data_IF_224289505257
#
_entry.id   IF_224289505257
#
_cell.length_a   1.000
_cell.length_b   1.000
_cell.length_c   1.000
_cell.angle_alpha   90.00
_cell.angle_beta   90.00
_cell.angle_gamma   90.00
#
_symmetry.space_group_name_H-M   'P 1'
#
loop_
_entity.id
_entity.type
_entity.pdbx_description
1 polymer ?
#
# COMPACT_ATOMS: atom_id res chain seq x y z
N UNK A 1 8.50 11.86 17.13
CA UNK A 1 7.93 11.02 16.34
C UNK A 1 6.33 11.07 15.71
N UNK A 2 5.90 11.20 16.47
CA UNK A 2 4.09 11.54 16.65
C UNK A 2 4.38 12.76 15.66
N UNK A 3 4.36 13.68 16.19
CA UNK A 3 4.49 15.25 15.69
C UNK A 3 5.17 15.36 14.24
N UNK A 4 6.44 14.71 14.04
CA UNK A 4 7.07 14.53 12.73
C UNK A 4 5.57 13.79 11.45
N UNK A 5 5.56 12.35 12.37
CA UNK A 5 4.56 11.72 11.25
C UNK A 5 2.97 12.71 10.92
N UNK A 6 3.26 13.39 11.86
CA UNK A 6 1.56 14.68 11.93
C UNK A 6 1.64 15.12 10.72
N UNK A 7 2.97 15.98 10.66
CA UNK A 7 3.43 16.80 9.41
C UNK A 7 3.57 16.13 8.51
N UNK A 8 4.37 14.88 8.47
CA UNK A 8 4.08 14.46 6.85
C UNK A 8 3.31 13.80 6.35
N UNK A 9 1.97 13.68 7.06
CA UNK A 9 0.58 13.09 6.76
C UNK A 9 -0.17 14.27 6.15
N UNK A 10 -0.05 15.68 6.76
CA UNK A 10 -0.91 16.94 6.36
C UNK A 10 -0.47 17.57 5.09
N UNK A 11 1.11 17.71 5.03
CA UNK A 11 1.86 17.54 3.94
C UNK A 11 1.48 17.53 2.63
N UNK A 12 0.78 18.55 1.84
CA UNK A 12 0.48 18.79 0.00
C UNK A 12 1.72 18.18 -0.15
N UNK A 13 1.70 17.43 -1.47
CA UNK A 13 3.09 17.00 -2.49
C UNK A 13 3.12 18.51 -3.23
N UNK A 14 4.43 19.04 -2.34
CA UNK A 14 4.87 20.69 -2.93
C UNK A 14 6.47 20.21 -3.37
N UNK A 15 6.66 20.51 -4.09
CA UNK A 15 8.26 20.83 -4.64
C UNK A 15 9.22 20.63 -3.27
N UNK A 16 10.04 20.13 -3.19
CA UNK A 16 11.00 19.94 -2.13
C UNK A 16 12.02 20.06 -2.05
N UNK A 17 13.07 20.63 -1.31
CA UNK A 17 14.52 20.61 -1.29
C UNK A 17 15.00 19.54 -1.49
N UNK A 18 16.28 19.57 -1.79
CA UNK A 18 16.71 17.75 -1.89
C UNK A 18 17.47 17.54 -0.61
N UNK A 19 18.24 18.60 0.26
CA UNK A 19 18.69 18.23 1.72
C UNK A 19 17.87 17.64 2.56
N UNK A 20 16.33 19.01 2.47
CA UNK A 20 15.01 17.91 3.34
C UNK A 20 14.93 16.59 2.90
N UNK A 21 15.16 15.97 2.08
CA UNK A 21 14.84 14.38 1.44
C UNK A 21 16.20 14.00 1.71
N UNK A 22 17.33 14.27 1.74
CA UNK A 22 18.31 13.73 2.60
C UNK A 22 18.27 13.48 3.98
N UNK A 23 17.86 14.26 4.70
CA UNK A 23 17.98 14.02 6.02
C UNK A 23 16.50 13.25 6.43
N UNK A 24 15.40 13.74 5.62
CA UNK A 24 14.19 12.59 5.89
C UNK A 24 14.38 11.14 5.93
N UNK A 25 15.35 10.74 4.78
CA UNK A 25 15.40 9.36 4.18
C UNK A 25 16.40 8.62 5.67
N UNK A 26 17.74 9.75 5.71
CA UNK A 26 18.42 9.14 6.80
C UNK A 26 17.33 8.76 8.19
N UNK A 27 16.64 9.51 8.42
CA UNK A 27 15.61 9.09 9.85
C UNK A 27 14.83 8.46 9.28
N UNK A 28 14.45 7.84 8.00
CA UNK A 28 13.46 6.66 8.05
C UNK A 28 14.48 5.53 7.91
N UNK A 29 15.33 5.61 7.48
CA UNK A 29 16.22 4.48 7.05
C UNK A 29 16.48 3.50 8.55
N UNK A 30 17.33 5.00 9.48
CA UNK A 30 17.75 4.97 11.17
C UNK A 30 15.91 3.93 11.92
N UNK A 31 14.99 4.58 11.68
CA UNK A 31 13.66 3.99 12.55
C UNK A 31 13.49 2.62 11.39
N UNK A 32 13.97 2.22 10.40
CA UNK A 32 13.46 1.10 9.82
C UNK A 32 14.59 -0.10 10.11
N UNK A 33 15.72 0.26 10.79
CA UNK A 33 16.91 0.02 10.99
C UNK A 33 16.57 -0.86 12.53
N UNK A 34 16.08 0.01 13.50
CA UNK A 34 15.33 -0.50 14.69
C UNK A 34 14.33 -1.17 15.03
N UNK A 35 13.46 -1.69 14.03
CA UNK A 35 12.56 -2.67 13.70
C UNK A 35 13.13 -3.68 13.10
N UNK A 36 12.50 -5.31 13.46
CA UNK A 36 12.67 -6.20 13.00
C UNK A 36 12.15 -6.33 11.35
N UNK A 37 12.82 -6.62 10.76
CA UNK A 37 12.44 -6.51 9.14
C UNK A 37 12.36 -8.25 9.20
N UNK A 38 10.91 -8.35 8.35
CA UNK A 38 10.85 -10.11 7.88
C UNK A 38 10.61 -10.20 6.65
N UNK A 39 11.62 -10.97 6.21
CA UNK A 39 11.75 -11.79 4.74
C UNK A 39 10.99 -13.30 4.46
N UNK A 40 10.60 -13.39 3.19
CA UNK A 40 9.88 -13.94 3.07
C UNK A 40 10.59 -16.00 3.15
N UNK A 41 11.70 -15.63 3.14
CA UNK A 41 12.62 -16.90 3.70
C UNK A 41 12.18 -16.86 5.29
N UNK A 42 11.65 -16.06 5.63
CA UNK A 42 11.46 -16.15 7.14
C UNK A 42 10.05 -16.93 7.51
N UNK A 43 9.15 -17.04 6.70
CA UNK A 43 7.91 -17.59 6.71
C UNK A 43 7.60 -18.84 5.93
N UNK A 44 6.60 -19.69 6.99
CA UNK A 44 6.73 -20.83 6.54
C UNK A 44 5.40 -20.98 5.37
N UNK A 45 5.28 -21.60 4.36
CA UNK A 45 4.59 -21.51 3.13
C UNK A 45 2.97 -22.21 3.82
N UNK A 46 2.23 -21.45 3.72
CA UNK A 46 0.68 -22.04 3.58
C UNK A 46 0.55 -23.39 2.95
N UNK A 47 1.02 -22.84 1.75
CA UNK A 47 1.16 -23.79 0.21
C UNK A 47 1.79 -23.51 -0.67
N UNK A 48 2.50 -23.86 -1.39
CA UNK A 48 3.41 -23.60 -2.70
C UNK A 48 3.21 -22.06 -3.24
N UNK A 49 4.52 -21.55 -2.67
CA UNK A 49 4.43 -19.84 -3.23
C UNK A 49 3.39 -19.15 -2.71
N UNK A 50 2.00 -19.86 -1.59
CA UNK A 50 1.26 -18.84 -0.68
C UNK A 50 2.03 -18.93 0.71
N UNK A 51 2.29 -17.74 1.43
CA UNK A 51 2.38 -17.44 2.77
C UNK A 51 1.03 -16.92 3.24
N UNK A 52 0.92 -17.04 4.25
CA UNK A 52 -0.01 -16.14 5.34
C UNK A 52 1.01 -15.91 6.52
N UNK A 53 0.70 -14.59 6.63
CA UNK A 53 1.38 -13.91 7.65
C UNK A 53 0.37 -12.76 8.54
N UNK A 54 0.78 -12.54 9.52
CA UNK A 54 -0.05 -11.96 10.63
C UNK A 54 1.34 -10.43 10.88
N UNK A 55 1.08 -9.25 10.81
CA UNK A 55 2.56 -8.43 10.67
C UNK A 55 2.24 -6.66 10.40
N UNK A 56 3.14 -5.90 10.47
CA UNK A 56 3.17 -5.03 9.55
C UNK A 56 3.69 -5.26 8.39
N UNK A 57 2.66 -4.63 7.55
CA UNK A 57 3.22 -4.92 5.99
C UNK A 57 4.31 -3.85 5.78
N UNK A 58 4.53 -2.75 6.59
CA UNK A 58 5.69 -1.74 5.72
C UNK A 58 6.99 -2.39 6.18
N UNK A 59 7.07 -3.71 7.15
CA UNK A 59 8.43 -4.39 7.53
C UNK A 59 8.54 -5.71 6.68
N UNK A 60 8.28 -5.37 5.76
CA UNK A 60 7.86 -7.04 4.59
C UNK A 60 9.48 -6.46 3.83
N UNK A 61 10.00 -7.80 3.90
CA UNK A 61 11.30 -7.34 2.67
C UNK A 61 10.87 -8.30 1.49
N UNK A 62 9.96 -7.65 0.38
CA UNK A 62 9.67 -8.18 -0.57
C UNK A 62 9.65 -7.44 -2.03
N UNK A 63 9.22 -7.95 -3.34
CA UNK A 63 9.45 -7.15 -4.18
C UNK A 63 8.25 -5.98 -4.58
N UNK A 64 7.12 -6.55 -4.17
CA UNK A 64 5.89 -5.38 -3.46
C UNK A 64 4.93 -5.60 -2.70
N UNK A 65 4.98 -4.17 -2.11
CA UNK A 65 3.44 -4.71 -0.95
C UNK A 65 2.34 -3.44 -1.40
N UNK A 66 1.28 -4.15 -1.22
CA UNK A 66 0.30 -3.73 -2.07
C UNK A 66 -0.54 -2.28 -1.06
N UNK A 67 -1.16 -1.38 -1.49
CA UNK A 67 -1.48 -0.48 -0.85
C UNK A 67 -3.26 -0.18 -1.34
N UNK A 68 -4.25 -0.40 -0.12
CA UNK A 68 -5.18 0.12 0.08
C UNK A 68 -5.36 1.45 -0.03
N UNK A 69 -5.16 2.29 -1.09
CA UNK A 69 -5.71 3.89 -1.38
C UNK A 69 -6.84 4.11 -1.52
N UNK A 70 -6.76 5.57 -1.51
CA UNK A 70 -8.29 6.48 -1.75
C UNK A 70 -7.75 6.78 -3.69
N UNK A 71 -9.15 7.64 -4.23
CA UNK A 71 -8.87 7.67 -5.50
C UNK A 71 -8.13 8.54 -5.58
N UNK A 72 -7.56 9.39 -4.83
CA UNK A 72 -6.64 10.22 -5.27
C UNK A 72 -5.71 9.97 -5.52
N UNK A 73 -4.88 8.86 -4.56
CA UNK A 73 -3.22 7.91 -4.41
C UNK A 73 -2.67 9.25 -3.77
N UNK A 74 -3.22 9.78 -3.00
CA UNK A 74 -2.41 10.58 -2.51
C UNK A 74 -1.76 10.02 -0.98
N UNK A 75 -2.47 9.11 -0.82
CA UNK A 75 -2.06 8.90 1.04
C UNK A 75 -3.39 9.82 1.81
N UNK A 76 -3.58 9.14 2.98
CA UNK A 76 -4.34 9.47 3.84
C UNK A 76 -3.30 11.12 4.94
N UNK A 77 -4.40 12.06 4.86
CA UNK A 77 -3.95 13.15 5.26
C UNK A 77 -4.12 13.50 6.58
N UNK A 78 -5.27 12.39 7.23
CA UNK A 78 -5.50 12.47 9.14
C UNK A 78 -4.20 12.30 9.66
N UNK A 79 -3.95 13.42 10.26
CA UNK A 79 -2.68 12.55 11.38
C UNK A 79 -2.33 11.36 12.01
N UNK A 80 -1.62 11.07 11.83
CA UNK A 80 -1.74 9.79 12.59
C UNK A 80 -2.58 8.57 12.56
N UNK A 81 -3.15 8.45 11.78
CA UNK A 81 -4.19 7.94 10.97
C UNK A 81 -4.29 6.13 11.41
N UNK A 82 -4.88 5.45 11.46
CA UNK A 82 -4.44 3.93 11.92
C UNK A 82 -4.81 3.02 10.35
N UNK A 83 -4.87 3.68 9.23
CA UNK A 83 -4.85 3.00 8.21
C UNK A 83 -3.61 2.55 7.47
N UNK A 84 -3.74 1.38 6.66
CA UNK A 84 -2.73 1.03 6.20
C UNK A 84 -1.77 2.07 5.15
N UNK A 85 -2.64 2.90 4.22
CA UNK A 85 -2.59 4.26 3.50
C UNK A 85 -1.43 5.36 4.32
N UNK A 86 -1.87 5.62 5.49
CA UNK A 86 -1.43 6.67 5.99
C UNK A 86 0.10 6.08 6.47
N UNK A 87 0.21 4.63 6.92
CA UNK A 87 1.61 3.88 7.09
C UNK A 87 2.31 3.83 6.43
N UNK A 88 2.24 3.53 4.87
CA UNK A 88 2.69 3.04 3.94
C UNK A 88 3.55 4.56 3.37
N UNK A 89 2.42 5.25 3.64
CA UNK A 89 3.20 7.02 2.82
C UNK A 89 3.79 7.76 3.91
N UNK A 90 3.71 7.01 5.27
CA UNK A 90 4.55 7.33 6.25
C UNK A 90 6.17 7.25 6.68
N UNK A 91 5.83 5.90 6.24
CA UNK A 91 7.30 5.13 6.13
C UNK A 91 8.26 4.90 5.06
N UNK A 92 7.16 5.46 3.89
CA UNK A 92 8.38 5.69 2.28
C UNK A 92 8.85 6.87 2.21
N UNK A 93 8.21 7.94 2.98
CA UNK A 93 8.46 8.88 3.31
C UNK A 93 7.73 9.77 1.67
N UNK A 94 8.39 11.02 1.92
CA UNK A 94 7.17 12.16 1.22
C UNK A 94 7.15 12.15 -0.47
N UNK A 95 8.64 11.12 -0.56
CA UNK A 95 8.41 11.22 -2.46
C UNK A 95 7.17 10.37 -2.76
N UNK A 96 7.12 9.15 -1.74
CA UNK A 96 6.01 8.48 -2.62
C UNK A 96 4.44 8.97 -3.29
N UNK A 97 4.24 10.44 -1.95
CA UNK A 97 3.24 10.96 -2.44
C UNK A 97 3.68 12.02 -3.82
N UNK A 98 4.73 12.45 -4.28
CA UNK A 98 4.87 13.07 -4.96
C UNK A 98 4.96 12.47 -6.33
N UNK A 99 5.52 10.81 -5.91
CA UNK A 99 5.82 10.09 -7.42
C UNK A 99 3.63 10.06 -7.72
N UNK A 100 3.11 9.44 -6.60
CA UNK A 100 1.84 9.55 -6.86
C UNK A 100 0.93 10.79 -7.09
N UNK A 101 0.91 11.79 -6.74
CA UNK A 101 0.76 12.79 -7.62
C UNK A 101 0.69 13.06 -9.31
N UNK A 102 2.16 12.63 -9.30
CA UNK A 102 3.12 13.09 -11.08
C UNK A 102 1.65 11.90 -11.60
N UNK A 103 1.73 10.61 -11.44
CA UNK A 103 0.96 9.64 -11.74
C UNK A 103 -0.43 9.86 -12.07
N UNK A 104 -1.04 10.91 -11.22
CA UNK A 104 -2.75 11.09 -11.15
C UNK A 104 -2.73 12.57 -12.10
N UNK A 105 -1.83 13.30 -11.81
CA UNK A 105 -1.67 14.19 -12.88
C UNK A 105 -1.42 14.03 -14.40
N UNK A 106 -0.75 12.82 -14.91
CA UNK A 106 -0.65 12.65 -16.07
C UNK A 106 -2.13 11.56 -16.61
N UNK A 107 -3.21 11.51 -15.92
CA UNK A 107 -4.25 10.45 -15.84
C UNK A 107 -5.60 11.53 -15.69
N UNK A 108 -5.64 12.60 -15.31
CA UNK A 108 -6.16 13.76 -15.13
C UNK A 108 -7.43 13.36 -14.71
N UNK A 109 -7.94 11.92 -14.28
CA UNK A 109 -9.13 11.58 -13.65
C UNK A 109 -8.86 10.96 -12.48
N UNK A 110 -9.53 10.90 -11.06
CA UNK A 110 -9.62 9.91 -9.99
C UNK A 110 -9.34 8.45 -10.21
N UNK A 111 -8.81 7.52 -9.61
CA UNK A 111 -8.47 6.50 -10.13
C UNK A 111 -9.74 5.53 -9.63
N UNK A 112 -9.94 4.79 -10.23
CA UNK A 112 -11.26 3.69 -10.51
C UNK A 112 -10.59 2.63 -9.59
N UNK A 113 -12.14 2.28 -8.76
CA UNK A 113 -11.97 0.85 -8.02
C UNK A 113 -11.90 -0.17 -8.67
N UNK A 114 -10.83 -1.12 -8.31
CA UNK A 114 -10.21 -2.42 -9.18
C UNK A 114 -9.30 -1.85 -9.63
N UNK A 115 -8.94 -1.21 -9.98
CA UNK A 115 -7.65 -0.59 -10.77
C UNK A 115 -6.46 -0.44 -9.53
N UNK A 116 -4.94 -0.62 -10.45
CA UNK A 116 -4.24 -0.74 -9.72
C UNK A 116 -2.87 0.13 -10.64
N UNK A 117 -1.67 0.59 -9.93
CA UNK A 117 -0.60 2.03 -10.08
C UNK A 117 0.65 1.27 -9.21
N UNK A 118 1.98 1.35 -10.00
CA UNK A 118 2.67 0.92 -9.39
C UNK A 118 3.76 2.41 -8.96
N UNK A 119 4.18 2.61 -7.91
CA UNK A 119 5.44 2.94 -7.49
C UNK A 119 6.47 2.53 -7.16
N UNK A 120 7.72 3.38 -6.71
CA UNK A 120 9.08 2.99 -6.06
C UNK A 120 8.31 2.93 -4.36
N UNK A 121 8.86 1.94 -3.68
CA UNK A 121 9.24 1.58 -2.32
C UNK A 121 9.92 2.63 -1.66
N UNK A 122 10.75 3.99 -2.08
CA UNK A 122 11.58 4.35 -1.08
C UNK A 122 11.97 3.92 0.00
N UNK A 123 12.01 4.07 1.08
CA UNK A 123 12.34 3.83 2.53
C UNK A 123 12.07 2.54 2.98
N UNK A 124 11.07 2.02 2.55
CA UNK A 124 9.96 0.65 2.85
C UNK A 124 11.50 -0.24 2.29
N UNK A 125 11.23 -1.34 3.07
CA UNK A 125 11.95 -2.62 2.64
C UNK A 125 11.22 -3.43 1.64
N UNK A 126 10.33 -3.49 0.48
CA UNK A 126 9.57 -3.28 -0.17
C UNK A 126 10.20 -2.73 -1.53
N UNK A 127 10.91 -3.30 -2.43
CA UNK A 127 10.71 -2.60 -3.67
C UNK A 127 9.82 -1.40 -4.37
N UNK A 128 8.68 -1.60 -4.20
CA UNK A 128 7.72 -1.25 -5.10
C UNK A 128 6.31 -1.38 -3.97
N UNK A 129 5.39 -0.05 -4.30
CA UNK A 129 3.97 -0.14 -3.98
C UNK A 129 3.37 -0.19 -4.67
N UNK A 130 2.36 -1.19 -4.64
CA UNK A 130 1.18 -1.27 -5.61
C UNK A 130 -0.27 -0.84 -5.12
N UNK A 131 -0.69 0.64 -6.05
CA UNK A 131 -1.33 1.16 -5.16
C UNK A 131 -2.94 0.45 -5.85
N UNK A 132 -3.79 -0.08 -5.10
CA UNK A 132 -5.25 0.14 -5.72
C UNK A 132 -6.49 0.73 -4.57
N UNK A 133 -7.27 0.93 -5.25
CA UNK A 133 -8.90 1.65 -4.88
C UNK A 133 -9.73 0.22 -4.59
N UNK A 134 -10.06 -0.05 -3.49
CA UNK A 134 -11.15 -1.26 -2.89
C UNK A 134 -12.38 -0.55 -3.07
N UNK A 135 -13.67 -1.13 -3.51
CA UNK A 135 -14.86 -0.98 -3.00
C UNK A 135 -15.14 -0.48 -1.39
N UNK A 136 -16.03 0.86 -1.72
CA UNK A 136 -16.57 1.33 -0.49
C UNK A 136 -17.85 1.16 -0.17
N UNK A 137 -18.63 -0.01 0.76
CA UNK A 137 -19.59 -0.66 1.32
C UNK A 137 -20.62 0.21 2.25
N UNK A 138 -21.36 0.50 1.36
CA UNK A 138 -22.81 1.75 1.87
C UNK A 138 -23.81 0.82 2.53
N UNK A 139 -24.18 0.08 3.03
CA UNK A 139 -25.10 -1.43 3.72
C UNK A 139 -24.96 -2.40 2.78
N UNK A 140 -25.95 -3.75 2.27
CA UNK A 140 -25.24 -4.83 2.31
C UNK A 140 -24.53 -4.94 0.84
N UNK A 141 -23.56 -5.64 1.31
CA UNK A 141 -22.73 -6.10 0.10
C UNK A 141 -23.25 -6.51 -1.25
N UNK A 142 -22.88 -6.74 -2.29
CA UNK A 142 -23.56 -6.98 -3.58
C UNK A 142 -22.35 -7.69 -4.47
N UNK A 143 -22.70 -8.56 -5.41
CA UNK A 143 -22.13 -9.18 -6.23
C UNK A 143 -21.35 -8.02 -6.83
N UNK A 144 -21.51 -6.81 -6.97
CA UNK A 144 -20.52 -6.02 -7.86
C UNK A 144 -19.38 -5.65 -7.09
N UNK A 145 -19.84 -5.50 -5.83
CA UNK A 145 -18.61 -5.11 -4.52
C UNK A 145 -17.75 -6.69 -4.64
N UNK A 146 -17.99 -7.86 -4.54
CA UNK A 146 -17.09 -8.62 -4.79
C UNK A 146 -16.08 -8.60 -5.70
N UNK A 147 -16.71 -8.48 -7.42
CA UNK A 147 -16.32 -8.16 -8.41
C UNK A 147 -15.32 -7.20 -8.87
N UNK A 148 -15.49 -5.89 -7.76
CA UNK A 148 -14.68 -4.82 -7.50
C UNK A 148 -13.35 -5.17 -7.07
N UNK A 149 -13.58 -6.04 -5.26
CA UNK A 149 -12.45 -6.26 -4.67
C UNK A 149 -11.60 -7.35 -5.31
N UNK A 150 -12.05 -8.29 -5.91
CA UNK A 150 -11.61 -9.55 -7.64
C UNK A 150 -11.00 -8.49 -7.98
N UNK A 151 -11.58 -7.79 -9.42
CA UNK A 151 -10.51 -6.72 -9.84
C UNK A 151 -9.34 -5.81 -8.78
N UNK A 152 -9.31 -5.59 -7.91
CA UNK A 152 -8.16 -4.94 -7.30
C UNK A 152 -6.64 -5.83 -6.90
N UNK A 153 -7.14 -7.34 -7.02
CA UNK A 153 -5.86 -8.29 -6.55
C UNK A 153 -5.83 -8.55 -8.06
N UNK A 154 -6.77 -8.81 -9.12
CA UNK A 154 -6.27 -9.34 -10.23
C UNK A 154 -5.65 -7.75 -10.89
N UNK A 155 -5.20 -6.78 -10.24
CA UNK A 155 -4.99 -5.46 -11.28
C UNK A 155 -3.26 -5.70 -10.56
N UNK A 156 -3.34 -5.74 -9.32
CA UNK A 156 -2.18 -5.64 -8.53
C UNK A 156 -1.01 -7.31 -9.11
N UNK A 157 -1.60 -8.09 -9.12
CA UNK A 157 -1.54 -9.40 -9.80
C UNK A 157 -0.96 -9.18 -11.37
N UNK A 158 -1.69 -8.56 -12.15
CA UNK A 158 -1.08 -8.26 -13.49
C UNK A 158 0.28 -7.12 -13.72
N UNK A 159 -0.29 -6.15 -12.67
CA UNK A 159 1.31 -5.19 -12.70
C UNK A 159 2.66 -5.99 -11.86
N UNK A 160 2.15 -6.74 -11.10
CA UNK A 160 3.16 -7.50 -10.82
C UNK A 160 3.95 -8.36 -11.48
N UNK A 161 2.77 -9.07 -12.51
CA UNK A 161 3.43 -9.89 -13.69
C UNK A 161 4.14 -8.69 -14.76
N UNK A 162 3.54 -7.66 -15.37
CA UNK A 162 4.33 -6.84 -16.13
C UNK A 162 5.74 -6.20 -15.75
N UNK A 163 5.91 -6.41 -14.63
CA UNK A 163 6.75 -5.69 -13.49
C UNK A 163 8.10 -7.11 -13.37
N UNK A 164 7.50 -8.29 -13.96
CA UNK A 164 8.19 -8.99 -13.44
C UNK A 164 8.66 -9.53 -11.90
N UNK A 165 7.91 -9.43 -10.98
CA UNK A 165 7.96 -9.09 -9.62
C UNK A 165 8.27 -10.43 -9.33
N UNK A 166 8.69 -11.02 -8.41
CA UNK A 166 8.48 -12.48 -7.69
C UNK A 166 8.07 -12.90 -6.36
N UNK A 167 7.83 -12.00 -6.11
CA UNK A 167 7.15 -11.72 -4.40
C UNK A 167 6.23 -10.36 -4.45
N UNK A 168 4.94 -10.67 -3.80
CA UNK A 168 3.87 -9.73 -3.45
C UNK A 168 3.16 -9.81 -2.14
N UNK A 169 3.14 -8.53 -1.04
CA UNK A 169 2.10 -9.12 -0.21
C UNK A 169 0.75 -8.00 -0.38
N UNK A 170 -0.23 -8.64 0.02
CA UNK A 170 -1.59 -7.84 0.01
C UNK A 170 -1.68 -7.72 1.31
N UNK A 171 -2.35 -6.45 1.40
CA UNK A 171 -2.97 -6.15 2.95
C UNK A 171 -4.48 -6.88 2.70
N UNK A 172 -5.46 -6.70 3.75
CA UNK A 172 -6.99 -6.75 3.90
C UNK A 172 -7.53 -5.62 2.62
N UNK A 173 -7.34 -5.61 1.57
CA UNK A 173 -7.92 -4.68 1.21
C UNK A 173 -9.56 -4.67 1.74
N UNK A 174 -10.20 -3.04 1.83
CA UNK A 174 -11.24 -2.41 2.00
C UNK A 174 -12.10 -2.98 3.39
N UNK A 175 -10.98 -4.00 3.84
CA UNK A 175 -11.49 -4.10 5.13
C UNK A 175 -11.77 -3.46 6.38
N UNK A 176 -10.89 -2.12 6.24
CA UNK A 176 -10.84 -1.43 7.35
C UNK A 176 -11.94 -0.13 7.00
N UNK A 177 -11.61 1.41 6.54
CA UNK A 177 -12.07 2.18 6.67
C UNK A 177 -13.36 2.05 5.16
N UNK A 178 -13.44 1.35 4.45
CA UNK A 178 -14.23 0.84 3.66
C UNK A 178 -15.04 -0.19 3.77
N UNK A 179 -15.14 -0.77 4.53
CA UNK A 179 -16.36 -1.83 5.44
C UNK A 179 -16.80 -2.63 4.65
N UNK A 180 -15.74 -3.46 3.97
CA UNK A 180 -16.08 -4.68 3.40
C UNK A 180 -15.80 -5.74 4.56
N UNK A 181 -17.01 -7.03 4.62
CA UNK A 181 -16.71 -7.77 5.58
C UNK A 181 -15.55 -8.72 5.99
N UNK A 182 -14.72 -8.54 6.56
CA UNK A 182 -13.33 -9.16 6.73
C UNK A 182 -13.02 -10.69 6.35
N UNK A 183 -14.68 -11.53 6.81
CA UNK A 183 -14.63 -13.11 6.52
C UNK A 183 -14.97 -13.37 5.06
N UNK A 184 -15.35 -12.60 4.29
CA UNK A 184 -15.52 -12.70 2.73
C UNK A 184 -14.34 -12.32 2.18
N UNK A 185 -13.64 -11.06 2.29
CA UNK A 185 -12.39 -10.38 2.11
C UNK A 185 -11.25 -11.28 1.95
N UNK A 186 -10.99 -12.14 3.45
CA UNK A 186 -10.10 -12.81 3.48
C UNK A 186 -10.36 -14.00 2.77
N UNK A 187 -11.36 -14.74 2.28
CA UNK A 187 -11.93 -15.59 1.43
C UNK A 187 -11.75 -15.29 0.24
N UNK A 188 -11.48 -14.47 -0.41
CA UNK A 188 -11.51 -13.44 -1.79
C UNK A 188 -9.80 -13.37 -1.92
N UNK A 189 -8.78 -13.11 -0.97
CA UNK A 189 -7.48 -13.42 -0.71
C UNK A 189 -7.37 -14.49 -1.05
N UNK A 190 -7.52 -15.52 -0.66
CA UNK A 190 -6.96 -16.93 -0.42
C UNK A 190 -7.18 -17.26 -2.19
N UNK A 191 -8.65 -17.41 -2.40
CA UNK A 191 -8.89 -18.10 -4.15
C UNK A 191 -8.23 -17.52 -5.08
N UNK A 192 -7.79 -16.28 -5.22
CA UNK A 192 -7.61 -15.54 -6.27
C UNK A 192 -5.70 -15.08 -6.54
N UNK A 193 -5.22 -15.51 -5.53
CA UNK A 193 -3.44 -15.25 -5.20
C UNK A 193 -3.18 -16.60 -5.49
#
# INVERSE_FOLDING_TARGET
KKILRSLMNIRQPKKILHDFLTVQDLYLQEELHKKKITSITDLLPMKPQLYLWKGDITKLKVDAIVNAGNHTLLGCFIPCHGCIDNAIHSYAGIQLRLECQQIMKRQRILESTGKAKITKGYNLPAKYVLHTVGPIIHGKLTEMDCNLLAACYCSCLKLADTYQLKSIAFCCISTGEFHFPNEIGRASCRERV
#
